data_IF_793005395253
#
_entry.id   IF_793005395253
#
_cell.length_a   1.000
_cell.length_b   1.000
_cell.length_c   1.000
_cell.angle_alpha   90.00
_cell.angle_beta   90.00
_cell.angle_gamma   90.00
#
_symmetry.space_group_name_H-M   'P 1'
#
loop_
_entity.id
_entity.type
_entity.pdbx_description
1 polymer ?
#
# COMPACT_ATOMS: atom_id res chain seq x y z
N UNK A 1 13.38 -5.66 -13.68
CA UNK A 1 13.17 -6.94 -13.28
C UNK A 1 13.90 -7.44 -12.17
N UNK A 2 14.60 -7.51 -12.76
CA UNK A 2 16.12 -8.73 -11.86
C UNK A 2 16.26 -7.83 -10.24
N UNK A 3 15.73 -6.86 -10.54
CA UNK A 3 15.98 -5.84 -8.72
C UNK A 3 14.89 -6.85 -8.16
N UNK A 4 13.73 -6.53 -8.51
CA UNK A 4 12.30 -6.85 -8.23
C UNK A 4 12.61 -8.70 -7.26
N UNK A 5 13.41 -9.65 -8.78
CA UNK A 5 13.88 -10.73 -8.53
C UNK A 5 14.34 -11.15 -7.20
N UNK A 6 15.79 -10.37 -7.10
CA UNK A 6 16.45 -10.47 -6.36
C UNK A 6 16.26 -10.23 -5.07
N UNK A 7 15.16 -8.76 -4.50
CA UNK A 7 14.72 -8.34 -3.39
C UNK A 7 13.83 -9.99 -3.06
N UNK A 8 12.88 -10.24 -3.38
CA UNK A 8 12.46 -11.24 -3.46
C UNK A 8 12.94 -12.62 -2.67
N UNK A 9 14.10 -12.93 -3.76
CA UNK A 9 14.91 -14.53 -2.85
C UNK A 9 15.62 -14.00 -1.26
N UNK A 10 15.90 -12.54 -1.30
CA UNK A 10 16.28 -11.78 -0.38
C UNK A 10 15.39 -11.75 1.12
N UNK A 11 14.14 -11.74 0.55
CA UNK A 11 12.47 -11.72 1.37
C UNK A 11 12.94 -12.94 1.91
N UNK A 12 12.53 -14.16 1.08
CA UNK A 12 11.99 -15.64 1.47
C UNK A 12 13.37 -16.09 2.24
N UNK A 13 14.73 -15.42 1.87
CA UNK A 13 15.63 -15.88 3.27
C UNK A 13 15.64 -15.54 4.54
N UNK A 14 15.47 -13.66 4.75
CA UNK A 14 15.13 -13.73 5.69
C UNK A 14 13.83 -14.23 6.23
N UNK A 15 12.56 -14.51 5.63
CA UNK A 15 11.59 -15.25 6.08
C UNK A 15 11.98 -16.31 7.08
N UNK A 16 13.37 -17.14 6.56
CA UNK A 16 13.24 -18.43 7.48
C UNK A 16 13.92 -18.24 8.75
N UNK A 17 14.54 -17.16 8.75
CA UNK A 17 15.51 -17.09 10.51
C UNK A 17 14.55 -16.11 11.55
N UNK A 18 13.53 -14.98 10.83
CA UNK A 18 13.10 -13.89 11.61
C UNK A 18 11.30 -14.73 12.18
N UNK A 19 11.00 -13.90 13.22
CA UNK A 19 9.91 -14.02 13.90
C UNK A 19 8.91 -13.09 13.43
N UNK A 20 9.66 -12.24 12.46
CA UNK A 20 8.45 -11.14 11.48
C UNK A 20 7.79 -11.86 10.35
N UNK A 21 7.05 -11.31 10.48
CA UNK A 21 6.07 -11.76 9.19
C UNK A 21 6.08 -10.84 8.21
N UNK A 22 6.82 -10.62 7.06
CA UNK A 22 7.02 -10.21 5.79
C UNK A 22 6.18 -10.24 4.28
N UNK A 23 5.59 -9.70 4.19
CA UNK A 23 4.98 -10.27 3.27
C UNK A 23 5.08 -8.66 1.65
N UNK A 24 5.56 -9.41 0.81
CA UNK A 24 5.92 -8.47 -0.63
C UNK A 24 4.68 -7.82 -1.06
N UNK A 25 4.49 -6.61 -1.18
CA UNK A 25 3.23 -5.86 -2.26
C UNK A 25 4.17 -5.91 -3.44
N UNK A 26 4.06 -5.95 -4.60
CA UNK A 26 4.51 -5.73 -6.08
C UNK A 26 3.50 -4.26 -6.59
N UNK A 27 3.86 -3.48 -7.42
CA UNK A 27 3.26 -2.11 -7.79
C UNK A 27 3.85 -2.80 -9.06
N UNK A 28 3.09 -2.22 -9.78
CA UNK A 28 3.61 -2.70 -11.57
C UNK A 28 2.64 -1.89 -12.35
N UNK A 29 2.98 -1.38 -13.28
CA UNK A 29 2.37 -0.34 -14.24
C UNK A 29 2.10 -0.71 -15.25
N UNK A 30 0.55 -0.64 -15.87
CA UNK A 30 0.05 -1.26 -16.03
C UNK A 30 0.31 -1.20 -17.82
N UNK A 31 0.73 -0.33 -18.22
CA UNK A 31 1.60 0.07 -19.36
C UNK A 31 3.08 -0.35 -19.82
N UNK A 32 3.28 -1.84 -18.90
CA UNK A 32 4.58 -2.23 -19.22
C UNK A 32 3.85 -3.85 -19.97
N UNK A 33 3.43 -3.57 -21.34
CA UNK A 33 2.71 -4.26 -22.26
C UNK A 33 3.39 -5.87 -21.96
N UNK A 34 4.87 -5.51 -22.27
CA UNK A 34 5.63 -6.67 -23.01
C UNK A 34 6.62 -7.80 -21.50
N UNK A 35 6.16 -7.02 -20.10
CA UNK A 35 6.55 -7.36 -18.85
C UNK A 35 5.40 -8.40 -18.19
N UNK A 36 4.49 -8.30 -18.88
CA UNK A 36 2.83 -9.14 -17.79
C UNK A 36 3.03 -10.86 -17.66
N UNK A 37 4.02 -11.12 -18.60
CA UNK A 37 4.27 -12.89 -18.09
C UNK A 37 5.17 -12.90 -17.50
N UNK A 38 6.29 -12.54 -17.41
CA UNK A 38 7.74 -12.20 -16.74
C UNK A 38 6.97 -11.88 -15.06
N UNK A 39 6.09 -10.90 -14.88
CA UNK A 39 4.84 -10.33 -13.79
C UNK A 39 4.71 -11.65 -13.53
N UNK A 40 3.46 -12.31 -14.12
CA UNK A 40 3.13 -13.30 -13.29
C UNK A 40 3.68 -14.35 -13.14
N UNK A 41 5.03 -14.47 -13.41
CA UNK A 41 5.33 -15.90 -13.45
C UNK A 41 6.24 -15.65 -12.01
N UNK A 42 7.07 -14.35 -11.68
CA UNK A 42 7.84 -13.61 -10.29
C UNK A 42 6.38 -13.66 -9.03
N UNK A 43 5.26 -12.94 -9.42
CA UNK A 43 4.17 -13.65 -8.68
C UNK A 43 3.41 -14.89 -8.25
N UNK A 44 4.18 -15.96 -9.11
CA UNK A 44 3.82 -17.02 -8.65
C UNK A 44 5.29 -17.85 -8.17
N UNK A 45 6.27 -18.06 -8.79
CA UNK A 45 7.22 -18.49 -7.96
C UNK A 45 7.66 -17.74 -6.53
N UNK A 46 7.15 -16.82 -6.50
CA UNK A 46 7.59 -16.02 -4.63
C UNK A 46 5.95 -16.12 -4.37
N UNK A 47 4.91 -16.61 -4.60
CA UNK A 47 3.63 -16.63 -4.17
C UNK A 47 3.14 -14.87 -3.78
N UNK A 48 3.98 -13.63 -4.20
CA UNK A 48 3.19 -12.62 -3.81
C UNK A 48 1.79 -12.66 -3.51
N UNK A 49 1.46 -11.81 -2.14
CA UNK A 49 0.15 -12.33 -2.28
C UNK A 49 -0.83 -11.03 -2.37
N UNK A 50 -0.04 -10.01 -2.56
CA UNK A 50 -0.68 -8.59 -2.84
C UNK A 50 0.05 -7.74 -3.87
N UNK A 51 -0.37 -7.00 -4.86
CA UNK A 51 -0.72 -6.64 -6.24
C UNK A 51 -1.11 -5.17 -6.05
N UNK A 52 -0.35 -4.37 -6.59
CA UNK A 52 -1.20 -2.69 -6.51
C UNK A 52 -0.42 -2.62 -8.19
N UNK A 53 -1.49 -1.94 -9.01
CA UNK A 53 -1.95 -1.44 -10.20
C UNK A 53 -1.56 0.25 -10.59
N UNK A 54 -0.33 0.64 -11.23
CA UNK A 54 -0.84 1.71 -11.51
C UNK A 54 -0.49 2.30 -12.72
N UNK A 55 -0.93 3.45 -12.93
CA UNK A 55 -1.27 3.87 -14.41
C UNK A 55 -0.46 5.71 -13.73
N UNK A 56 0.72 6.19 -13.90
CA UNK A 56 1.47 6.91 -14.20
C UNK A 56 1.83 7.72 -15.47
N UNK A 57 0.90 7.01 -16.46
CA UNK A 57 1.09 7.97 -18.01
C UNK A 57 0.41 9.44 -17.81
N UNK A 58 0.74 10.83 -18.32
CA UNK A 58 -0.29 11.70 -18.46
C UNK A 58 -0.83 11.55 -19.18
N UNK A 59 -1.64 10.88 -19.46
CA UNK A 59 -2.57 10.54 -20.44
C UNK A 59 -3.19 11.93 -21.47
N UNK A 60 -3.86 13.13 -20.67
CA UNK A 60 -4.45 13.92 -20.79
C UNK A 60 -3.55 14.99 -21.21
N UNK A 61 -2.27 15.20 -21.10
CA UNK A 61 -1.07 16.56 -21.80
C UNK A 61 -0.48 15.26 -23.03
N UNK A 62 -0.54 14.23 -23.57
CA UNK A 62 -0.19 13.41 -24.28
C UNK A 62 -1.50 13.65 -25.43
N UNK A 63 -2.38 13.37 -25.03
CA UNK A 63 -3.51 13.84 -25.48
C UNK A 63 -3.87 15.06 -26.15
N UNK A 64 -3.75 16.11 -25.81
CA UNK A 64 -3.74 17.04 -25.79
C UNK A 64 -2.39 17.81 -26.85
N UNK A 65 -1.30 16.90 -26.94
CA UNK A 65 -0.27 16.94 -27.35
C UNK A 65 0.78 18.10 -27.33
N UNK A 66 0.43 17.76 -25.45
CA UNK A 66 1.42 19.11 -24.78
C UNK A 66 2.65 18.32 -24.11
N UNK A 67 3.41 19.24 -23.48
CA UNK A 67 4.93 18.49 -23.24
C UNK A 67 4.52 18.10 -21.60
N UNK A 68 4.62 17.19 -20.96
CA UNK A 68 4.04 16.76 -19.41
C UNK A 68 5.39 17.67 -18.61
N UNK A 69 4.69 18.63 -18.09
CA UNK A 69 5.21 19.53 -17.09
C UNK A 69 6.54 18.73 -16.12
N UNK A 70 6.20 17.29 -15.84
CA UNK A 70 7.20 16.79 -15.23
C UNK A 70 8.60 15.89 -15.79
N UNK A 71 8.38 16.13 -17.29
CA UNK A 71 9.30 15.19 -18.27
C UNK A 71 10.30 15.33 -17.74
N UNK A 72 11.27 16.19 -17.78
CA UNK A 72 12.54 16.39 -17.43
C UNK A 72 13.22 15.84 -16.17
N UNK A 73 12.18 16.30 -15.17
CA UNK A 73 12.54 15.21 -13.58
C UNK A 73 12.58 13.56 -14.06
N UNK A 74 11.11 13.49 -14.63
CA UNK A 74 11.63 11.84 -14.61
C UNK A 74 12.57 11.57 -15.29
N UNK A 75 12.61 11.91 -16.76
CA UNK A 75 13.69 11.49 -17.82
C UNK A 75 14.82 11.36 -16.93
N UNK A 76 15.39 12.44 -16.00
CA UNK A 76 16.83 12.22 -15.51
C UNK A 76 17.10 11.25 -14.39
N UNK A 77 15.41 11.12 -13.58
CA UNK A 77 15.54 10.10 -12.45
C UNK A 77 16.11 8.45 -13.41
N UNK A 78 14.78 8.25 -14.57
CA UNK A 78 15.15 7.04 -15.14
C UNK A 78 16.16 7.27 -15.93
N UNK A 79 17.69 7.98 -15.97
CA UNK A 79 19.05 8.13 -16.73
C UNK A 79 18.42 8.41 -18.20
N UNK A 80 17.56 8.94 -18.60
CA UNK A 80 16.83 8.99 -20.51
C UNK A 80 17.29 10.70 -20.55
N UNK A 81 17.14 10.77 -21.81
CA UNK A 81 17.00 11.75 -22.58
C UNK A 81 15.70 12.21 -22.51
N UNK A 82 15.35 13.26 -21.94
CA UNK A 82 13.68 13.89 -22.27
C UNK A 82 13.13 13.79 -23.28
N UNK A 83 13.71 13.61 -24.58
CA UNK A 83 12.96 13.53 -25.79
C UNK A 83 12.55 11.81 -26.18
N UNK A 84 13.75 11.51 -26.16
CA UNK A 84 13.80 9.58 -25.61
C UNK A 84 12.26 9.24 -25.23
N UNK A 85 12.96 9.63 -23.54
CA UNK A 85 11.38 9.17 -22.79
C UNK A 85 10.34 10.00 -23.07
N UNK A 86 10.10 10.94 -23.56
CA UNK A 86 8.84 11.54 -24.39
C UNK A 86 8.46 10.61 -25.17
N UNK A 87 9.01 10.14 -26.33
CA UNK A 87 8.99 9.19 -27.22
C UNK A 87 8.55 7.67 -26.40
N UNK A 88 8.83 7.44 -25.39
CA UNK A 88 8.30 6.11 -25.01
C UNK A 88 7.26 6.54 -24.55
N UNK A 89 7.03 7.69 -23.59
CA UNK A 89 5.09 8.04 -23.28
C UNK A 89 3.97 7.93 -24.00
N UNK A 90 4.85 8.29 -25.25
CA UNK A 90 3.73 8.56 -26.16
C UNK A 90 3.53 7.07 -26.82
N UNK A 91 4.43 5.96 -26.81
CA UNK A 91 4.22 4.95 -27.36
C UNK A 91 3.64 4.28 -26.66
N UNK A 92 3.46 4.19 -25.13
CA UNK A 92 2.65 3.78 -24.05
C UNK A 92 1.33 4.35 -23.60
N UNK A 93 1.20 5.30 -24.66
CA UNK A 93 -0.12 6.15 -24.68
C UNK A 93 -0.73 5.36 -25.34
N UNK A 94 -0.31 5.72 -26.64
CA UNK A 94 -0.85 5.03 -27.79
C UNK A 94 -1.58 3.83 -27.71
N UNK A 95 -0.75 2.53 -26.70
CA UNK A 95 -0.96 1.14 -26.68
C UNK A 95 -1.78 0.88 -25.82
N UNK A 96 -2.61 1.64 -25.05
CA UNK A 96 -3.08 2.14 -24.06
C UNK A 96 -4.51 1.36 -24.16
N UNK A 97 -4.97 1.29 -25.28
CA UNK A 97 -6.62 0.15 -25.53
C UNK A 97 -5.86 -0.89 -25.35
N UNK A 98 -4.77 -1.63 -25.07
CA UNK A 98 -4.42 -3.30 -25.10
C UNK A 98 -4.26 -3.33 -23.01
N UNK A 99 -4.29 -2.57 -22.76
CA UNK A 99 -4.12 -2.93 -21.51
C UNK A 99 -5.50 -2.98 -20.44
N UNK A 100 -6.94 -3.08 -20.68
CA UNK A 100 -7.88 -4.11 -20.33
C UNK A 100 -7.48 -5.81 -20.32
N UNK A 101 -7.45 -6.12 -21.95
CA UNK A 101 -7.19 -7.33 -22.14
C UNK A 101 -6.07 -8.00 -21.48
N UNK A 102 -4.88 -7.05 -21.75
CA UNK A 102 -3.95 -7.21 -20.75
C UNK A 102 -3.72 -7.95 -19.24
N UNK A 103 -4.61 -6.91 -19.02
CA UNK A 103 -5.24 -6.71 -17.31
C UNK A 103 -5.85 -8.61 -17.28
N UNK A 104 -6.87 -8.74 -17.98
CA UNK A 104 -7.84 -9.78 -18.10
C UNK A 104 -6.56 -11.50 -18.35
N UNK A 105 -5.66 -11.18 -19.05
CA UNK A 105 -4.73 -12.27 -19.18
C UNK A 105 -4.00 -12.40 -18.17
N UNK A 106 -3.62 -11.15 -17.27
CA UNK A 106 -2.50 -11.16 -16.17
C UNK A 106 -3.41 -12.03 -15.05
N UNK A 107 -4.78 -11.76 -14.57
CA UNK A 107 -6.12 -11.87 -13.58
C UNK A 107 -6.18 -13.87 -13.87
N UNK A 108 -5.86 -14.17 -15.31
CA UNK A 108 -6.10 -15.75 -15.51
C UNK A 108 -4.71 -16.34 -14.87
N UNK A 109 -3.47 -15.68 -14.89
CA UNK A 109 -2.09 -16.23 -14.43
C UNK A 109 -2.13 -16.01 -13.12
N UNK A 110 -2.39 -15.00 -12.39
CA UNK A 110 -2.37 -15.39 -10.93
C UNK A 110 -3.22 -15.94 -10.59
N UNK A 111 -2.74 -16.72 -9.03
CA UNK A 111 -3.56 -17.10 -8.26
C UNK A 111 -4.68 -16.56 -7.22
N UNK A 112 -5.46 -17.50 -7.42
CA UNK A 112 -6.79 -16.98 -6.73
C UNK A 112 -7.35 -16.05 -5.79
N UNK A 113 -6.31 -16.83 -4.76
CA UNK A 113 -6.15 -16.02 -3.33
C UNK A 113 -4.95 -14.68 -3.96
N UNK A 114 -4.78 -14.20 -4.64
CA UNK A 114 -3.64 -12.97 -4.97
C UNK A 114 -4.82 -11.51 -4.56
N UNK A 115 -4.40 -10.83 -3.74
CA UNK A 115 -5.12 -9.59 -3.60
C UNK A 115 -4.82 -7.97 -4.63
N UNK A 116 -5.87 -7.72 -5.28
CA UNK A 116 -5.22 -6.86 -6.57
C UNK A 116 -5.79 -5.45 -5.87
N UNK A 117 -5.02 -4.45 -6.20
CA UNK A 117 -5.32 -3.40 -5.49
C UNK A 117 -4.91 -2.64 -6.72
N UNK A 118 -5.65 -0.81 -6.95
CA UNK A 118 -5.76 0.30 -7.86
C UNK A 118 -4.74 1.63 -6.93
N UNK A 119 -4.04 2.13 -7.63
CA UNK A 119 -3.20 3.24 -6.77
C UNK A 119 -3.71 4.40 -7.39
N UNK A 120 -3.79 5.61 -6.44
CA UNK A 120 -3.90 7.42 -7.09
C UNK A 120 -5.28 7.12 -8.10
N UNK A 121 -6.45 6.38 -8.04
CA UNK A 121 -7.69 6.38 -8.82
C UNK A 121 -7.87 7.79 -9.00
N UNK A 122 -8.14 8.51 -10.15
CA UNK A 122 -8.71 9.70 -10.32
C UNK A 122 -10.14 10.04 -10.63
N UNK A 123 -11.16 9.10 -10.72
CA UNK A 123 -12.39 8.80 -10.80
C UNK A 123 -12.94 7.97 -10.58
N UNK A 124 -14.72 7.83 -9.98
CA UNK A 124 -15.54 7.15 -9.60
C UNK A 124 -15.35 6.07 -10.99
N UNK A 125 -15.16 6.56 -11.97
CA UNK A 125 -15.33 5.49 -13.43
C UNK A 125 -14.44 4.51 -13.03
N UNK A 126 -13.28 5.37 -13.43
CA UNK A 126 -11.65 4.48 -13.28
C UNK A 126 -12.10 3.24 -11.86
N UNK A 127 -12.76 3.79 -10.91
CA UNK A 127 -12.55 3.09 -9.53
C UNK A 127 -13.99 1.73 -10.03
N UNK A 128 -14.79 2.11 -10.82
CA UNK A 128 -15.90 1.28 -10.93
C UNK A 128 -15.19 0.34 -12.20
N UNK A 129 -14.11 0.61 -12.92
CA UNK A 129 -13.33 0.01 -14.30
C UNK A 129 -12.63 -1.31 -13.51
N UNK A 130 -12.35 -0.76 -12.38
CA UNK A 130 -10.95 -1.47 -11.80
C UNK A 130 -11.85 -2.61 -11.26
N UNK A 131 -12.35 -2.29 -10.90
CA UNK A 131 -14.01 -3.79 -9.72
C UNK A 131 -13.99 -4.40 -10.16
N UNK A 132 -14.36 -4.23 -11.89
CA UNK A 132 -15.14 -5.15 -12.76
C UNK A 132 -14.26 -5.66 -13.21
N UNK A 133 -12.96 -5.51 -12.77
CA UNK A 133 -11.55 -6.88 -13.69
C UNK A 133 -11.27 -7.24 -12.30
N UNK A 134 -11.78 -6.96 -10.79
CA UNK A 134 -11.43 -7.66 -9.82
C UNK A 134 -10.77 -7.33 -8.73
N UNK A 135 -10.35 -5.96 -9.43
CA UNK A 135 -9.15 -4.64 -8.23
C UNK A 135 -10.29 -4.39 -7.63
N UNK A 136 -9.84 -5.32 -5.89
CA UNK A 136 -10.64 -4.83 -4.64
C UNK A 136 -10.06 -3.79 -3.80
N UNK A 137 -9.20 -3.35 -4.08
CA UNK A 137 -8.65 -2.34 -2.75
C UNK A 137 -8.07 -1.19 -3.87
N UNK A 138 -8.50 0.03 -2.85
CA UNK A 138 -8.36 1.41 -3.49
C UNK A 138 -7.34 1.95 -2.19
N UNK A 139 -6.39 2.30 -3.12
CA UNK A 139 -5.05 2.46 -2.20
C UNK A 139 -4.85 4.45 -2.96
N UNK A 140 -5.07 5.64 -1.79
CA UNK A 140 -4.54 6.89 -2.16
C UNK A 140 -5.81 7.32 -3.23
N UNK A 141 -6.74 6.95 -3.46
CA UNK A 141 -8.21 7.85 -4.44
C UNK A 141 -7.55 9.53 -3.73
N UNK A 142 -7.56 10.21 -5.32
CA UNK A 142 -7.13 11.14 -5.45
C UNK A 142 -8.31 12.28 -5.11
N UNK A 143 -9.74 12.00 -5.23
CA UNK A 143 -10.97 12.71 -4.52
C UNK A 143 -12.09 11.92 -4.03
N UNK A 144 -12.61 13.09 -3.32
CA UNK A 144 -13.88 12.33 -2.45
C UNK A 144 -15.13 11.72 -3.12
N UNK A 145 -15.13 11.51 -4.48
CA UNK A 145 -16.07 10.76 -5.41
C UNK A 145 -15.68 9.47 -5.47
N UNK A 146 -14.22 9.43 -5.57
CA UNK A 146 -13.82 8.30 -5.95
C UNK A 146 -13.79 7.28 -4.44
N UNK A 147 -13.25 7.85 -3.43
CA UNK A 147 -13.56 7.11 -1.95
C UNK A 147 -14.98 6.72 -1.63
N UNK A 148 -15.73 7.52 -1.85
CA UNK A 148 -17.38 7.25 -1.96
C UNK A 148 -17.90 5.67 -2.77
N UNK A 149 -17.31 6.20 -3.99
CA UNK A 149 -17.38 5.02 -4.39
C UNK A 149 -16.86 3.45 -4.47
N UNK A 150 -15.84 3.52 -4.15
CA UNK A 150 -15.01 2.33 -3.58
C UNK A 150 -15.69 2.02 -2.71
N UNK A 151 -15.99 3.05 -1.21
CA UNK A 151 -16.78 2.51 -0.41
C UNK A 151 -18.17 1.45 -0.74
N UNK A 152 -18.80 2.45 -2.11
CA UNK A 152 -20.41 1.79 -2.18
C UNK A 152 -20.02 -0.13 -3.06
N UNK A 153 -18.68 0.29 -3.87
CA UNK A 153 -18.54 -1.60 -4.28
C UNK A 153 -17.90 -2.36 -3.40
N UNK A 154 -18.00 -1.76 -1.77
CA UNK A 154 -17.37 -3.01 -0.61
C UNK A 154 -15.44 -2.75 -0.99
N UNK A 155 -15.27 -2.52 -2.10
CA UNK A 155 -13.59 -2.06 -1.95
C UNK A 155 -13.16 -0.89 -0.78
N UNK A 156 -11.91 -1.15 -0.15
CA UNK A 156 -11.49 -0.84 1.35
C UNK A 156 -10.92 0.20 0.90
N UNK A 157 -10.72 1.42 1.28
CA UNK A 157 -9.87 2.55 0.89
C UNK A 157 -8.49 2.50 2.18
N UNK A 158 -7.58 2.83 1.62
CA UNK A 158 -6.44 2.56 2.00
C UNK A 158 -5.90 3.99 2.01
N UNK A 159 -4.81 4.78 3.40
CA UNK A 159 -4.70 5.97 2.51
C UNK A 159 -2.97 6.15 3.23
N UNK A 160 -2.06 7.25 3.19
CA UNK A 160 -1.17 7.72 3.90
C UNK A 160 -1.20 7.80 4.67
N UNK A 161 -0.61 7.44 5.76
CA UNK A 161 -0.80 7.86 7.27
C UNK A 161 0.70 9.48 7.37
N UNK A 162 1.48 9.51 6.69
CA UNK A 162 2.29 10.30 6.60
C UNK A 162 1.35 11.74 6.06
N UNK A 163 -0.25 11.59 5.05
CA UNK A 163 -0.79 12.65 4.85
C UNK A 163 -1.15 13.37 5.81
N UNK A 164 -2.25 12.21 6.62
CA UNK A 164 -3.17 12.62 7.76
C UNK A 164 -1.62 13.42 9.02
N UNK A 165 -1.00 13.04 9.39
CA UNK A 165 0.41 13.89 9.99
C UNK A 165 0.66 15.20 9.77
N UNK A 166 1.03 15.28 8.15
CA UNK A 166 0.62 17.07 7.69
C UNK A 166 -0.34 17.30 7.41
N UNK A 167 -1.09 16.78 8.02
CA UNK A 167 -2.49 17.47 7.71
C UNK A 167 -3.33 17.89 6.02
N UNK A 168 -2.29 17.49 5.20
CA UNK A 168 -3.01 17.25 3.56
C UNK A 168 -1.86 16.45 2.34
N UNK A 169 -2.23 16.21 1.60
CA UNK A 169 -1.12 15.54 0.41
C UNK A 169 -1.02 17.25 -0.65
N UNK A 170 0.27 16.34 -0.76
CA UNK A 170 1.24 17.22 -1.08
C UNK A 170 0.68 17.54 -2.74
N UNK A 171 0.14 16.64 -3.34
CA UNK A 171 -0.54 17.21 -4.72
C UNK A 171 -2.38 17.42 -4.77
N UNK A 172 -2.72 18.07 -3.74
CA UNK A 172 -4.35 18.58 -3.02
C UNK A 172 -5.22 17.75 -3.02
N UNK A 173 -4.77 16.76 -3.18
CA UNK A 173 -5.85 15.07 -3.25
C UNK A 173 -6.31 15.02 -1.60
N UNK A 174 -7.79 14.88 -1.77
CA UNK A 174 -8.47 14.36 -0.52
C UNK A 174 -7.59 14.26 0.54
N UNK A 175 -7.91 15.27 1.72
CA UNK A 175 -7.08 14.81 2.77
C UNK A 175 -7.65 13.51 3.90
N UNK A 176 -6.60 12.88 4.35
CA UNK A 176 -7.22 11.68 5.37
C UNK A 176 -8.27 12.00 6.37
N UNK A 177 -8.33 12.80 7.44
CA UNK A 177 -9.16 13.53 8.41
C UNK A 177 -10.64 13.28 7.14
N UNK A 178 -10.80 14.00 6.28
CA UNK A 178 -12.32 14.38 5.48
C UNK A 178 -12.61 13.17 5.42
N UNK A 179 -11.87 11.96 4.93
CA UNK A 179 -12.69 10.53 4.36
C UNK A 179 -12.83 9.60 5.73
N UNK A 180 -11.66 10.18 6.84
CA UNK A 180 -11.90 9.33 8.40
C UNK A 180 -13.23 9.85 8.61
N UNK A 181 -13.44 11.24 8.92
CA UNK A 181 -14.93 12.12 9.54
C UNK A 181 -15.91 11.70 8.42
N UNK A 182 -15.72 10.80 7.58
CA UNK A 182 -17.19 10.16 6.56
C UNK A 182 -16.94 8.77 6.39
N UNK A 183 -16.17 8.14 7.66
CA UNK A 183 -15.93 6.83 7.46
C UNK A 183 -15.45 6.00 6.24
N UNK A 184 -14.79 6.63 5.41
CA UNK A 184 -14.43 6.49 4.07
C UNK A 184 -13.07 6.25 3.81
N UNK A 185 -12.34 6.16 5.23
CA UNK A 185 -10.80 5.57 5.06
C UNK A 185 -10.89 4.19 5.81
N UNK A 186 -10.60 2.86 5.28
CA UNK A 186 -10.26 1.58 5.93
C UNK A 186 -9.30 1.20 6.83
N UNK A 187 -7.84 1.78 6.09
CA UNK A 187 -6.85 1.48 6.71
C UNK A 187 -6.06 2.64 6.42
N UNK A 188 -4.60 2.81 7.21
CA UNK A 188 -3.75 3.04 6.63
C UNK A 188 -1.97 2.69 6.53
N UNK A 189 -1.70 3.20 5.65
CA UNK A 189 -0.21 2.58 5.15
C UNK A 189 0.56 3.83 5.39
N UNK A 190 2.07 2.96 5.89
CA UNK A 190 3.52 4.17 6.33
C UNK A 190 3.85 4.81 4.66
N UNK A 191 3.47 4.44 4.06
CA UNK A 191 3.95 4.53 2.65
C UNK A 191 5.41 4.55 2.97
N UNK A 192 6.26 6.02 2.46
CA UNK A 192 7.71 6.38 2.90
C UNK A 192 8.10 6.42 4.14
N UNK A 193 7.40 6.14 5.13
CA UNK A 193 7.68 6.84 6.14
C UNK A 193 7.10 5.91 7.43
N UNK A 194 7.91 4.85 8.32
CA UNK A 194 7.31 3.65 8.48
C UNK A 194 7.18 3.86 9.97
N UNK A 195 7.86 5.20 11.08
CA UNK A 195 7.22 5.69 12.00
C UNK A 195 5.49 6.50 12.24
N UNK A 196 5.17 6.98 10.87
CA UNK A 196 3.97 7.37 10.47
C UNK A 196 3.08 6.54 11.38
N UNK A 197 3.19 5.50 11.06
CA UNK A 197 1.44 4.66 11.77
C UNK A 197 1.55 4.65 12.99
N UNK A 198 2.45 4.37 13.65
CA UNK A 198 1.96 4.23 15.44
C UNK A 198 2.03 6.13 15.40
N UNK A 199 2.42 7.02 14.98
CA UNK A 199 2.50 8.36 15.40
C UNK A 199 0.64 8.68 14.88
N UNK A 200 0.60 8.20 13.56
CA UNK A 200 -1.04 8.81 13.44
C UNK A 200 -2.21 7.82 13.82
N UNK A 201 -1.98 6.69 14.76
CA UNK A 201 -2.79 6.48 15.55
C UNK A 201 -3.22 6.90 16.79
N UNK A 202 -1.78 7.24 17.58
CA UNK A 202 -1.82 7.99 18.57
C UNK A 202 -2.59 9.54 18.20
N UNK A 203 -2.08 10.26 17.37
CA UNK A 203 -3.04 11.44 17.01
C UNK A 203 -4.29 11.48 16.73
N UNK A 204 -4.62 10.28 16.48
CA UNK A 204 -5.95 10.18 16.19
C UNK A 204 -6.90 10.02 17.55
N UNK A 205 -6.34 9.62 18.74
CA UNK A 205 -6.68 9.44 19.98
C UNK A 205 -7.81 10.06 20.72
N UNK A 206 -7.59 11.41 20.37
CA UNK A 206 -8.66 12.51 21.15
C UNK A 206 -10.04 12.66 20.03
N UNK A 207 -9.93 12.07 18.88
CA UNK A 207 -11.16 12.44 17.92
C UNK A 207 -12.01 11.36 18.25
N UNK A 208 -11.33 9.94 17.82
CA UNK A 208 -12.11 9.07 17.13
C UNK A 208 -11.94 7.49 18.85
N UNK A 209 -11.02 8.22 19.72
CA UNK A 209 -10.53 7.01 20.83
C UNK A 209 -10.12 5.77 20.13
N UNK A 210 -8.55 5.47 21.10
CA UNK A 210 -7.50 4.66 20.81
C UNK A 210 -7.82 3.36 20.26
N UNK A 211 -8.88 2.71 20.74
CA UNK A 211 -9.49 1.42 19.89
C UNK A 211 -9.45 2.01 18.30
N UNK A 212 -10.56 2.12 17.63
CA UNK A 212 -10.85 3.03 16.53
C UNK A 212 -9.59 3.09 15.75
N UNK A 213 -8.86 4.11 16.14
CA UNK A 213 -7.35 4.68 15.68
C UNK A 213 -6.38 3.64 15.49
N UNK A 214 -6.13 2.94 16.35
CA UNK A 214 -5.04 1.71 16.12
C UNK A 214 -5.78 0.91 15.45
N UNK A 215 -7.28 0.67 15.44
CA UNK A 215 -7.94 -0.34 14.36
C UNK A 215 -6.79 -0.32 13.19
N UNK A 216 -7.24 1.22 12.62
CA UNK A 216 -6.97 1.39 11.36
C UNK A 216 -5.06 0.62 10.83
N UNK A 217 -4.38 0.54 11.67
CA UNK A 217 -3.13 0.21 11.58
C UNK A 217 -2.84 -1.49 12.00
N UNK A 218 -3.87 -1.63 12.72
CA UNK A 218 -3.43 -3.38 12.75
C UNK A 218 -4.84 -4.24 12.80
N UNK A 219 -5.92 -4.35 13.40
CA UNK A 219 -7.37 -5.30 12.50
C UNK A 219 -8.15 -4.89 11.37
N UNK A 220 -7.86 -3.29 10.75
CA UNK A 220 -8.31 -3.59 9.99
C UNK A 220 -7.57 -3.71 8.41
N UNK A 221 -5.84 -3.65 8.19
CA UNK A 221 -5.55 -4.15 7.48
C UNK A 221 -5.23 -5.69 7.54
N UNK A 222 -5.00 -6.57 8.55
CA UNK A 222 -5.13 -7.59 8.58
C UNK A 222 -6.44 -8.32 8.23
N UNK A 223 -7.46 -7.68 8.09
CA UNK A 223 -9.15 -8.34 7.97
C UNK A 223 -8.70 -8.03 5.70
N UNK A 224 -8.43 -6.71 5.36
CA UNK A 224 -8.20 -5.82 4.01
C UNK A 224 -7.47 -7.16 3.53
N UNK A 225 -6.64 -7.78 4.09
CA UNK A 225 -5.62 -9.06 3.53
C UNK A 225 -5.55 -10.11 4.21
N UNK A 226 -7.21 -10.82 4.42
CA UNK A 226 -7.68 -11.80 5.10
C UNK A 226 -6.06 -12.54 5.76
N UNK A 227 -5.77 -11.72 6.72
CA UNK A 227 -4.94 -12.55 8.18
C UNK A 227 -5.67 -12.49 9.23
N UNK A 228 -6.02 -13.70 9.33
CA UNK A 228 -7.28 -14.09 10.47
C UNK A 228 -7.08 -14.36 11.53
N UNK A 229 -5.41 -14.55 11.70
CA UNK A 229 -4.60 -14.64 12.88
C UNK A 229 -4.31 -13.87 14.06
N UNK A 230 -4.49 -12.44 13.38
CA UNK A 230 -3.89 -11.19 14.23
C UNK A 230 -4.79 -10.23 13.76
N UNK A 231 -4.62 -9.06 14.54
CA UNK A 231 -4.68 -7.81 14.65
C UNK A 231 -5.50 -7.28 15.79
N UNK A 232 -6.12 -8.31 16.45
CA UNK A 232 -6.25 -8.31 17.90
C UNK A 232 -5.85 -9.39 19.05
N UNK A 233 -5.94 -8.93 20.11
CA UNK A 233 -5.48 -9.50 21.27
C UNK A 233 -6.22 -10.19 21.91
N UNK A 234 -6.48 -11.31 21.64
CA UNK A 234 -7.22 -12.59 22.39
C UNK A 234 -6.72 -14.16 22.06
N UNK A 235 -7.76 -14.51 22.99
CA UNK A 235 -7.19 -16.31 23.31
C UNK A 235 -7.35 -16.92 21.66
N UNK A 236 -5.92 -17.58 21.71
CA UNK A 236 -6.07 -18.51 19.99
C UNK A 236 -5.59 -17.37 19.07
N UNK A 237 -5.34 -15.71 19.20
CA UNK A 237 -4.66 -15.23 18.52
C UNK A 237 -3.32 -15.37 18.23
N UNK A 238 -2.36 -14.59 17.33
CA UNK A 238 -0.65 -14.97 16.92
C UNK A 238 -0.57 -13.86 18.23
N UNK A 239 -0.08 -13.87 19.05
CA UNK A 239 0.74 -13.19 20.00
C UNK A 239 1.89 -12.23 19.59
N UNK A 240 0.91 -11.29 18.47
CA UNK A 240 1.70 -10.02 17.83
C UNK A 240 1.33 -8.60 18.66
N UNK A 241 2.65 -7.92 19.47
CA UNK A 241 2.15 -7.01 20.26
C UNK A 241 2.88 -5.75 20.44
N UNK A 242 2.35 -4.44 20.64
CA UNK A 242 3.15 -3.41 20.70
C UNK A 242 2.76 -2.81 22.06
N UNK A 243 3.96 -2.74 22.82
CA UNK A 243 3.76 -1.73 24.40
C UNK A 243 4.62 -0.76 24.64
N UNK A 244 3.40 -0.06 24.81
CA UNK A 244 3.74 1.40 24.80
C UNK A 244 4.23 2.11 26.58
N UNK A 245 4.84 2.88 26.23
CA UNK A 245 5.41 3.67 27.67
C UNK A 245 4.09 4.21 27.77
N UNK A 246 3.61 4.41 29.39
CA UNK A 246 2.27 5.27 29.84
C UNK A 246 2.11 6.20 29.30
N UNK A 247 3.01 7.44 29.45
CA UNK A 247 3.16 9.28 29.70
C UNK A 247 3.66 9.68 27.92
N UNK A 248 5.08 9.20 27.65
CA UNK A 248 5.35 9.32 26.59
C UNK A 248 4.95 8.84 24.94
N UNK A 249 4.04 7.74 25.32
CA UNK A 249 3.67 7.17 24.41
C UNK A 249 4.78 6.52 23.31
N UNK A 250 6.02 6.32 23.84
CA UNK A 250 7.28 5.47 23.46
C UNK A 250 7.08 4.14 23.10
N UNK A 251 7.51 3.66 22.57
CA UNK A 251 7.92 2.42 21.65
C UNK A 251 8.64 1.42 22.81
N UNK A 252 8.67 0.89 24.16
CA UNK A 252 8.99 0.06 24.69
C UNK A 252 9.23 -1.09 24.55
N UNK A 253 8.05 -1.91 23.75
CA UNK A 253 8.09 -3.41 23.26
C UNK A 253 7.86 -3.77 21.81
N UNK A 254 8.61 -4.66 21.76
CA UNK A 254 7.80 -5.45 20.51
C UNK A 254 7.46 -6.90 20.30
N UNK A 255 6.48 -7.64 20.41
CA UNK A 255 6.54 -8.85 20.37
C UNK A 255 6.17 -9.73 18.66
N UNK A 256 6.70 -10.25 18.38
CA UNK A 256 6.34 -11.29 17.26
C UNK A 256 6.14 -12.63 17.84
N UNK A 257 4.54 -13.76 17.18
CA UNK A 257 4.62 -14.71 17.61
C UNK A 257 5.09 -15.11 18.77
N UNK A 258 4.77 -14.21 19.95
CA UNK A 258 5.08 -14.25 21.71
C UNK A 258 6.69 -13.46 21.72
N UNK A 259 7.46 -13.56 20.58
CA UNK A 259 8.98 -13.67 21.16
C UNK A 259 9.43 -12.48 20.79
N UNK A 260 9.85 -11.74 21.95
CA UNK A 260 11.04 -10.19 22.31
C UNK A 260 11.72 -10.07 20.77
N UNK A 261 11.26 -8.90 19.84
CA UNK A 261 11.91 -8.86 19.15
C UNK A 261 12.40 -6.80 19.04
N UNK A 262 11.84 -6.46 20.23
CA UNK A 262 12.64 -4.78 20.69
C UNK A 262 12.19 -4.97 21.91
N UNK A 263 12.99 -4.49 22.73
CA UNK A 263 12.51 -4.26 24.31
C UNK A 263 13.58 -2.90 24.90
N UNK A 264 12.90 -1.85 25.42
CA UNK A 264 13.65 -0.61 25.71
C UNK A 264 13.37 -0.04 27.03
N UNK A 265 13.83 0.65 27.64
CA UNK A 265 13.38 1.68 28.83
C UNK A 265 12.87 0.38 29.95
N UNK A 266 11.82 0.95 30.72
CA UNK A 266 11.40 0.34 31.53
C UNK A 266 10.55 -1.09 31.70
N UNK A 267 10.29 -1.51 30.59
CA UNK A 267 10.08 -2.95 30.22
C UNK A 267 10.91 -3.55 30.06
N UNK A 268 11.95 -3.38 29.38
CA UNK A 268 13.41 -4.16 29.11
C UNK A 268 13.90 -4.42 30.79
N UNK A 269 14.21 -3.74 31.25
CA UNK A 269 14.41 -3.59 32.60
C UNK A 269 13.75 -4.25 33.95
N UNK A 270 12.29 -4.24 33.68
CA UNK A 270 11.52 -5.45 34.32
C UNK A 270 11.82 -6.91 33.69
N UNK A 271 11.63 -7.06 32.33
CA UNK A 271 11.74 -8.37 31.91
C UNK A 271 13.29 -9.22 31.85
N UNK A 272 13.98 -8.03 32.13
CA UNK A 272 15.91 -8.58 32.33
C UNK A 272 16.24 -8.93 33.63
N UNK A 273 15.33 -8.78 34.58
CA UNK A 273 15.43 -8.54 36.32
C UNK A 273 16.35 -7.40 36.77
N UNK A 274 16.87 -6.34 35.54
CA UNK A 274 18.15 -5.09 36.45
C UNK A 274 16.67 -4.22 37.04
N UNK A 275 16.08 -4.57 37.60
CA UNK A 275 15.14 -3.68 38.84
C UNK A 275 14.99 -4.43 40.07
#
# INVERSE_FOLDING_TARGET
PEFAEKFLQALQCFQQSSPLTLRAQLRFETHMLDHYERFADLCTRFQVPYIVFNDHIPHGALAAGKRPPRLTGQALKSGRNPEVHLALLKQMHDAHDQVPAALLRLRALLRAQTILGSHDDRSAQQRQIWAQMGVSICEFPETYEVAKQAHTLGSPVIMGAPNLLRGGSHKGNIGVSTLLAEGLCDALASDYHYPSLCQAALSLEADIGIAKAWALVSSRPAQILGLNDRGYLAIGQRADMVVLEGRGRAVEGTFAQGRAVHLTGSLAARMTGLV
#
